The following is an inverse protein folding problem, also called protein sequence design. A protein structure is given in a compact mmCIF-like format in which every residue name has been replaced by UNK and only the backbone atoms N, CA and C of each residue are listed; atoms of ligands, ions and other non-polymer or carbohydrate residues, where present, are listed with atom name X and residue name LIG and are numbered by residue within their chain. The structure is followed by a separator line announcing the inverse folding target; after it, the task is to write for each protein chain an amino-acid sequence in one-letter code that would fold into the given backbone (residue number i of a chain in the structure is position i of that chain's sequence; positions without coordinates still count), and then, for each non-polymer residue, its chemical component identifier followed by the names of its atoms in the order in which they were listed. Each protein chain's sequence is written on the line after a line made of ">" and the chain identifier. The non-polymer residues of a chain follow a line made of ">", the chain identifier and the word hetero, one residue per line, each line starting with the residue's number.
data_IF_786325722096
#
_entry.id   IF_786325722096
#
_cell.length_a   1.000
_cell.length_b   1.000
_cell.length_c   1.000
_cell.angle_alpha   90.00
_cell.angle_beta   90.00
_cell.angle_gamma   90.00
#
_symmetry.space_group_name_H-M   'P 1'
#
loop_
_entity.id
_entity.type
_entity.pdbx_description
1 polymer ?
#
# COMPACT_ATOMS: atom_id res chain seq x y z
N UNK A 1 13.76 15.75 12.25
CA UNK A 1 12.96 14.96 11.49
C UNK A 1 11.80 15.73 10.51
N UNK A 2 12.00 15.98 9.20
CA UNK A 2 11.14 16.35 8.38
C UNK A 2 9.74 15.54 8.48
N UNK A 3 8.95 16.10 9.08
CA UNK A 3 7.65 15.18 8.29
C UNK A 3 7.69 15.08 6.97
N UNK A 4 7.71 13.96 5.96
CA UNK A 4 7.92 13.59 5.14
C UNK A 4 6.19 14.61 4.42
N UNK A 5 6.44 15.45 3.81
CA UNK A 5 5.21 16.06 3.46
C UNK A 5 4.86 14.95 2.16
N UNK A 6 3.67 14.75 1.97
CA UNK A 6 3.10 13.64 1.17
C UNK A 6 1.71 13.03 1.57
N UNK A 7 0.28 12.82 1.16
CA UNK A 7 -0.37 11.92 1.63
C UNK A 7 -0.13 10.65 2.39
N UNK A 8 1.26 10.40 2.44
CA UNK A 8 1.39 8.77 3.34
C UNK A 8 2.41 9.51 4.24
N UNK A 9 2.78 10.46 4.69
CA UNK A 9 3.74 11.14 5.62
C UNK A 9 3.75 10.08 6.93
N UNK A 10 2.38 9.97 7.25
CA UNK A 10 2.19 9.27 8.77
C UNK A 10 2.83 7.67 8.78
N UNK A 11 3.14 7.12 7.15
CA UNK A 11 3.88 5.91 7.52
C UNK A 11 5.06 5.27 7.71
N UNK A 12 5.32 7.00 8.00
CA UNK A 12 7.32 7.16 8.44
C UNK A 12 7.64 6.63 9.78
N UNK A 13 6.44 6.51 10.79
CA UNK A 13 6.35 5.66 12.13
C UNK A 13 6.58 4.40 12.04
N UNK A 14 6.18 3.60 10.93
CA UNK A 14 6.63 2.30 10.67
C UNK A 14 7.66 1.66 9.76
N UNK A 15 7.73 2.38 8.97
CA UNK A 15 9.25 2.09 7.95
C UNK A 15 9.31 3.21 6.93
N UNK A 16 10.49 3.65 7.15
CA UNK A 16 10.90 4.92 5.51
C UNK A 16 10.55 3.75 4.01
N UNK A 17 10.96 3.06 4.20
CA UNK A 17 10.34 2.35 3.19
C UNK A 17 8.82 2.57 2.49
N UNK A 18 7.86 2.65 3.41
CA UNK A 18 6.68 2.54 2.64
C UNK A 18 6.44 3.94 2.50
N UNK A 19 6.64 4.80 3.29
CA UNK A 19 6.70 6.65 2.69
C UNK A 19 8.00 6.85 1.25
N UNK A 20 8.97 6.24 1.31
CA UNK A 20 9.61 6.08 -0.07
C UNK A 20 8.78 5.45 -1.03
N UNK A 21 8.25 4.03 -1.07
CA UNK A 21 7.33 3.59 -2.20
C UNK A 21 5.85 4.83 -2.49
N UNK A 22 5.56 4.98 -1.61
CA UNK A 22 4.62 5.51 -1.82
C UNK A 22 4.56 7.43 -2.08
N UNK A 23 5.60 7.80 -1.95
CA UNK A 23 6.11 9.18 -2.76
C UNK A 23 6.67 8.97 -4.06
N UNK A 24 7.34 8.17 -4.04
CA UNK A 24 7.79 7.29 -5.80
C UNK A 24 6.52 7.02 -6.27
N UNK A 25 5.69 6.69 -5.77
CA UNK A 25 4.35 6.34 -6.88
C UNK A 25 3.36 7.88 -7.40
N UNK A 26 3.67 8.99 -6.06
CA UNK A 26 2.86 9.79 -6.01
C UNK A 26 3.44 11.06 -7.57
N UNK A 27 5.10 10.60 -7.09
CA UNK A 27 5.68 11.40 -7.84
C UNK A 27 5.82 10.76 -9.59
N UNK A 28 5.76 9.86 -9.60
CA UNK A 28 5.76 9.50 -11.19
C UNK A 28 4.17 9.42 -11.60
N UNK A 29 2.85 9.52 -10.48
CA UNK A 29 1.83 9.79 -11.41
C UNK A 29 1.58 10.45 -12.81
N UNK A 30 2.19 12.11 -12.78
CA UNK A 30 1.94 12.72 -13.68
C UNK A 30 2.76 12.79 -15.01
N UNK A 31 3.85 11.84 -14.76
CA UNK A 31 4.61 11.68 -15.75
C UNK A 31 4.64 9.81 -16.38
N UNK A 32 4.36 8.98 -15.47
CA UNK A 32 4.25 7.56 -15.48
C UNK A 32 3.06 6.89 -14.99
N UNK A 33 2.11 7.22 -15.26
CA UNK A 33 0.93 6.25 -14.36
C UNK A 33 1.25 4.72 -14.54
N UNK A 34 1.81 4.17 -14.95
CA UNK A 34 2.35 2.76 -15.07
C UNK A 34 3.38 2.73 -14.14
N UNK A 35 4.75 3.59 -13.79
CA UNK A 35 5.24 3.16 -12.46
C UNK A 35 4.62 3.42 -11.19
N UNK A 36 3.56 4.45 -11.21
CA UNK A 36 2.58 4.53 -9.84
C UNK A 36 2.13 3.40 -9.34
N UNK A 37 1.01 2.02 -10.83
CA UNK A 37 0.51 1.80 -9.87
C UNK A 37 1.62 -0.03 -9.79
N UNK A 38 2.48 -0.05 -10.19
CA UNK A 38 4.18 -0.63 -9.68
C UNK A 38 4.34 -0.13 -8.59
N UNK A 39 4.27 0.79 -7.99
CA UNK A 39 5.09 1.57 -6.84
C UNK A 39 4.13 1.39 -5.39
N UNK A 40 2.65 1.35 -6.06
CA UNK A 40 1.39 0.91 -5.00
C UNK A 40 1.18 -0.88 -4.92
N UNK A 41 1.64 -1.29 -5.88
CA UNK A 41 1.57 -2.84 -5.73
C UNK A 41 2.78 -2.97 -4.72
N UNK A 42 4.04 -2.45 -5.00
CA UNK A 42 5.49 -2.70 -4.10
C UNK A 42 4.83 -2.10 -2.86
N UNK A 43 3.96 -1.15 -2.48
CA UNK A 43 3.61 -0.73 -1.46
C UNK A 43 2.73 -1.72 -0.58
N UNK A 44 1.79 -1.91 -1.54
CA UNK A 44 0.84 -3.22 -0.91
C UNK A 44 1.51 -4.40 -0.38
N UNK A 45 2.84 -4.76 -1.06
CA UNK A 45 3.84 -6.43 -0.84
C UNK A 45 4.28 -5.93 0.64
N UNK A 46 4.95 -4.95 1.07
CA UNK A 46 5.75 -4.19 1.47
C UNK A 46 4.95 -4.40 3.08
N UNK A 47 3.88 -3.51 2.77
CA UNK A 47 2.62 -3.80 4.17
C UNK A 47 2.15 -5.31 4.60
N UNK A 48 1.79 -5.55 3.53
CA UNK A 48 1.83 -6.91 3.81
C UNK A 48 2.83 -8.18 4.56
N UNK A 49 3.82 -8.23 3.97
CA UNK A 49 5.17 -8.66 5.16
C UNK A 49 4.74 -8.06 6.18
N UNK A 50 4.99 -7.03 6.44
CA UNK A 50 5.06 -5.89 7.84
C UNK A 50 4.13 -6.87 8.71
N UNK A 51 2.67 -6.73 8.36
CA UNK A 51 2.09 -7.37 9.11
C UNK A 51 2.18 -8.74 9.46
N UNK A 52 2.18 -9.79 8.25
CA UNK A 52 2.60 -10.78 8.53
C UNK A 52 3.84 -11.12 9.50
N UNK A 53 4.86 -10.29 9.41
CA UNK A 53 6.04 -10.53 10.62
C UNK A 53 5.52 -9.93 12.48
N UNK A 54 4.92 -8.71 12.19
CA UNK A 54 4.02 -8.97 13.56
C UNK A 54 2.89 -9.55 13.89
N UNK A 55 2.71 -10.45 13.02
CA UNK A 55 1.70 -11.40 13.54
C UNK A 55 2.41 -13.01 13.50
N UNK A 56 3.67 -13.01 13.43
CA UNK A 56 4.78 -13.87 13.64
C UNK A 56 4.36 -15.15 12.47
N UNK A 57 3.39 -14.47 11.57
CA UNK A 57 3.19 -15.55 10.46
C UNK A 57 4.13 -15.95 9.32
N UNK A 58 5.24 -17.19 8.66
CA UNK A 58 6.06 -17.42 8.43
C UNK A 58 5.97 -16.87 6.63
N UNK A 59 6.93 -16.72 6.31
CA UNK A 59 6.97 -16.37 4.34
C UNK A 59 8.69 -16.21 4.01
N UNK A 60 8.77 -16.01 2.79
CA UNK A 60 9.98 -16.59 2.42
C UNK A 60 10.00 -16.07 0.97
N UNK A 61 11.32 -15.72 0.27
CA UNK A 61 10.82 -15.46 -1.66
C UNK A 61 10.32 -15.92 -1.75
N UNK A 62 9.83 -17.46 -1.73
CA UNK A 62 8.90 -18.31 -2.65
C UNK A 62 7.56 -18.11 -2.58
N UNK A 63 7.10 -17.76 -1.07
CA UNK A 63 6.12 -17.16 -0.38
C UNK A 63 5.23 -16.24 -1.88
N UNK A 64 4.51 -16.61 -2.51
CA UNK A 64 3.89 -15.56 -3.77
C UNK A 64 2.58 -14.60 -2.60
N UNK A 65 2.75 -13.21 -3.17
CA UNK A 65 1.68 -11.88 -2.79
C UNK A 65 0.46 -12.36 -2.83
N UNK A 66 -0.06 -13.88 -3.01
CA UNK A 66 -1.11 -14.21 -2.86
C UNK A 66 -1.71 -15.29 -1.77
N UNK A 67 -0.39 -15.96 -1.51
CA UNK A 67 -0.18 -16.78 -0.45
C UNK A 67 -0.24 -16.02 0.58
N UNK A 68 0.63 -14.85 0.85
CA UNK A 68 0.83 -14.04 1.70
C UNK A 68 -0.14 -13.70 2.63
N UNK A 69 -0.85 -13.28 1.46
CA UNK A 69 -2.73 -12.76 2.12
C UNK A 69 -3.29 -13.26 2.74
N UNK A 70 -3.30 -14.59 1.88
CA UNK A 70 -3.90 -15.76 2.30
C UNK A 70 -3.71 -16.14 3.65
N UNK A 71 -2.61 -16.57 4.06
CA UNK A 71 -2.23 -16.94 5.12
C UNK A 71 -2.49 -16.07 6.32
N UNK A 72 -2.46 -14.53 5.99
CA UNK A 72 -2.75 -13.18 6.56
C UNK A 72 -4.31 -13.18 7.20
N UNK A 73 -4.82 -13.44 6.32
CA UNK A 73 -6.44 -13.24 6.42
C UNK A 73 -6.80 -14.19 7.00
N UNK A 74 -6.11 -15.65 6.94
CA UNK A 74 -6.76 -16.88 7.81
C UNK A 74 -6.19 -16.55 9.54
N UNK A 75 -5.27 -15.86 9.70
CA UNK A 75 -4.87 -15.71 11.04
C UNK A 75 -5.46 -14.01 11.48
N UNK A 76 -5.51 -12.93 11.01
CA UNK A 76 -5.66 -11.88 11.59
C UNK A 76 -7.72 -11.78 10.91
N UNK A 77 -8.21 -12.77 10.91
CA UNK A 77 -9.54 -12.51 10.29
C UNK A 77 -9.87 -10.85 9.67
N UNK A 78 -8.99 -10.36 8.60
CA UNK A 78 -9.22 -9.01 8.03
C UNK A 78 -10.58 -8.73 7.35
N UNK A 79 -11.09 -8.01 7.45
CA UNK A 79 -12.64 -6.98 6.53
C UNK A 79 -12.52 -7.24 5.59
N UNK A 80 -13.24 -7.73 4.57
CA UNK A 80 -13.80 -7.79 3.18
C UNK A 80 -13.40 -6.69 2.60
N UNK A 81 -13.36 -5.37 2.78
CA UNK A 81 -12.44 -4.21 2.47
C UNK A 81 -11.40 -4.03 2.66
N UNK A 82 -10.83 -5.11 3.38
CA UNK A 82 -9.41 -4.35 3.59
C UNK A 82 -8.56 -5.46 2.87
N UNK A 83 -9.54 -6.54 2.79
CA UNK A 83 -8.71 -7.93 1.82
C UNK A 83 -9.19 -7.47 -0.20
N UNK A 84 -10.01 -6.23 0.14
CA UNK A 84 -10.70 -5.97 -1.31
C UNK A 84 -9.45 -5.14 -1.90
N UNK A 85 -9.01 -4.08 -0.66
CA UNK A 85 -7.92 -3.15 -0.93
C UNK A 85 -6.61 -3.81 -1.25
N UNK A 86 -6.25 -4.62 -0.70
CA UNK A 86 -5.06 -5.87 -1.09
C UNK A 86 -5.12 -6.15 -2.50
N UNK A 87 -6.11 -7.18 -2.82
CA UNK A 87 -6.72 -7.46 -4.34
C UNK A 87 -6.45 -6.34 -5.00
N UNK A 88 -7.03 -5.25 -4.90
CA UNK A 88 -6.99 -4.43 -6.04
C UNK A 88 -5.66 -3.90 -6.22
N UNK A 89 -4.82 -3.37 -5.12
CA UNK A 89 -3.65 -3.18 -5.82
C UNK A 89 -2.43 -3.97 -6.69
N UNK A 90 -3.00 -5.28 -6.04
CA UNK A 90 -2.54 -6.48 -6.62
C UNK A 90 -2.82 -6.49 -8.05
N UNK A 91 -3.70 -6.95 -8.14
CA UNK A 91 -4.53 -6.86 -9.96
C UNK A 91 -3.85 -5.92 -10.46
N UNK A 92 -3.83 -4.76 -9.96
CA UNK A 92 -3.59 -3.74 -11.01
C UNK A 92 -2.23 -3.28 -10.86
N UNK A 93 -1.27 -3.37 -10.65
CA UNK A 93 -0.13 -3.17 -10.59
C UNK A 93 0.32 -4.59 -11.10
N UNK A 94 -0.18 -5.41 -11.65
CA UNK A 94 0.00 -6.82 -12.67
C UNK A 94 -0.45 -6.50 -13.83
N UNK A 95 -1.36 -6.27 -14.25
CA UNK A 95 -1.82 -5.66 -14.88
C UNK A 95 -0.93 -4.50 -15.61
N UNK A 96 -0.37 -3.42 -14.69
CA UNK A 96 0.35 -2.26 -15.41
C UNK A 96 1.95 -3.30 -15.48
N UNK A 97 2.42 -4.00 -14.92
CA UNK A 97 3.58 -4.70 -15.19
C UNK A 97 3.57 -5.37 -16.77
N UNK A 98 2.72 -5.75 -16.92
CA UNK A 98 2.46 -6.89 -18.32
C UNK A 98 1.90 -6.23 -19.82
N UNK A 99 0.61 -4.61 -19.41
CA UNK A 99 -0.12 -4.24 -20.28
C UNK A 99 0.77 -3.12 -21.09
N UNK A 100 1.42 -2.37 -20.43
CA UNK A 100 2.06 -1.30 -20.50
C UNK A 100 1.28 -0.30 -21.18
N UNK A 101 0.08 -0.08 -20.99
CA UNK A 101 -1.02 0.50 -21.47
C UNK A 101 -1.43 0.92 -19.95
N UNK A 102 -1.27 1.95 -19.04
CA UNK A 102 -1.63 2.46 -18.23
C UNK A 102 -2.60 3.54 -18.20
N UNK A 103 -4.06 4.01 -17.89
CA UNK A 103 -4.54 5.12 -17.98
C UNK A 103 -4.11 5.92 -16.93
N UNK A 104 -4.27 7.60 -16.78
CA UNK A 104 -4.15 8.03 -15.61
C UNK A 104 -5.60 7.81 -14.70
N UNK A 105 -6.69 7.36 -15.08
CA UNK A 105 -7.73 7.45 -14.31
C UNK A 105 -7.35 5.55 -13.43
N UNK A 106 -6.72 4.60 -13.70
CA UNK A 106 -6.43 3.85 -13.32
C UNK A 106 -5.48 3.94 -12.27
N UNK A 107 -4.10 4.66 -12.38
CA UNK A 107 -3.08 5.27 -11.56
C UNK A 107 -4.18 6.01 -10.19
N UNK A 108 -4.61 6.72 -10.42
CA UNK A 108 -5.33 7.74 -9.58
C UNK A 108 -6.34 6.78 -8.93
N UNK A 109 -7.13 6.36 -9.29
CA UNK A 109 -8.03 5.04 -8.61
C UNK A 109 -7.24 4.20 -7.24
N UNK A 110 -6.40 3.77 -8.47
CA UNK A 110 -4.65 3.13 -7.28
C UNK A 110 -4.12 3.91 -6.27
N UNK A 111 -3.95 5.10 -6.19
CA UNK A 111 -3.76 6.08 -5.15
C UNK A 111 -4.50 6.03 -4.49
N UNK A 112 -6.01 6.26 -4.69
CA UNK A 112 -7.12 6.44 -3.96
C UNK A 112 -6.95 5.03 -3.01
N UNK A 113 -7.04 3.91 -3.61
CA UNK A 113 -6.44 2.46 -3.14
C UNK A 113 -5.93 2.45 -1.78
N UNK A 114 -4.58 2.52 -2.34
CA UNK A 114 -3.53 2.63 -1.69
C UNK A 114 -3.64 3.61 -0.35
N UNK A 115 -4.24 4.97 -0.40
CA UNK A 115 -4.42 5.69 0.54
C UNK A 115 -5.29 5.10 1.66
N UNK A 116 -5.92 4.24 1.32
CA UNK A 116 -7.58 4.04 1.85
C UNK A 116 -6.31 2.44 2.55
N UNK A 117 -5.69 2.20 2.06
CA UNK A 117 -5.09 0.80 2.90
C UNK A 117 -3.81 1.36 3.64
N UNK A 118 -3.36 2.13 3.89
CA UNK A 118 -2.37 2.47 4.59
C UNK A 118 -3.12 3.54 5.64
N UNK A 119 -4.21 4.13 5.16
CA UNK A 119 -4.40 4.38 6.84
C UNK A 119 -5.17 3.61 7.70
N UNK A 120 -5.57 2.33 7.33
CA UNK A 120 -6.65 1.63 7.86
C UNK A 120 -5.15 0.49 8.53
N UNK A 121 -4.08 0.61 8.10
CA UNK A 121 -2.75 -0.22 8.65
C UNK A 121 -2.50 0.76 9.69
N UNK A 122 -2.01 2.33 9.59
CA UNK A 122 -1.36 3.27 10.68
C UNK A 122 -2.32 3.16 11.69
N UNK A 123 -3.93 3.24 11.37
CA UNK A 123 -4.88 2.79 12.55
C UNK A 123 -5.05 1.98 13.34
N UNK A 124 -4.44 0.55 12.45
CA UNK A 124 -4.39 -0.86 13.18
C UNK A 124 -2.92 -1.11 14.16
N UNK A 125 -1.84 -0.28 13.66
CA UNK A 125 -0.68 -0.90 13.98
C UNK A 125 0.13 0.50 14.39
N UNK A 126 -0.70 1.53 14.06
CA UNK A 126 0.15 2.98 14.85
C UNK A 126 -0.03 3.18 16.11
N UNK A 127 0.73 4.29 16.76
CA UNK A 127 0.76 4.30 18.42
C UNK A 127 -0.98 4.95 18.44
N UNK A 128 -1.10 6.32 17.28
CA UNK A 128 -2.28 7.17 17.50
C UNK A 128 -3.73 5.79 17.84
N UNK A 129 -3.46 4.71 16.96
CA UNK A 129 -4.75 3.73 16.73
C UNK A 129 -5.73 3.98 16.14
N UNK A 130 -6.95 3.61 16.52
CA UNK A 130 -8.33 4.22 15.80
C UNK A 130 -8.31 5.61 15.90
N UNK A 131 -7.99 6.51 16.62
CA UNK A 131 -8.19 7.81 16.57
C UNK A 131 -7.30 8.58 15.50
N UNK A 132 -6.37 8.13 15.08
CA UNK A 132 -5.72 8.44 13.63
C UNK A 132 -6.53 9.00 12.76
N UNK A 133 -6.65 10.46 12.37
CA UNK A 133 -6.87 11.11 11.25
C UNK A 133 -6.60 11.50 10.15
N UNK A 134 -6.01 11.09 8.82
CA UNK A 134 -5.41 11.30 7.87
C UNK A 134 -5.52 12.42 7.13
N UNK A 135 -4.71 13.72 6.80
CA UNK A 135 -4.87 14.94 6.53
C UNK A 135 -4.88 14.90 4.83
N UNK A 136 -5.30 15.55 4.15
CA UNK A 136 -5.33 15.39 2.37
C UNK A 136 -4.30 16.04 2.23
N UNK A 137 -2.98 15.76 1.61
CA UNK A 137 -2.05 17.13 1.05
C UNK A 137 -2.60 16.69 -0.55
N UNK A 138 -2.69 18.20 -0.78
CA UNK A 138 -3.11 17.97 -1.99
C UNK A 138 -1.71 18.84 -2.58
N UNK A 139 -0.92 17.27 -2.98
CA UNK A 139 0.70 17.92 -3.91
C UNK A 139 -0.05 16.60 -4.78
N UNK A 140 -0.91 17.01 -6.00
CA UNK A 140 -0.54 16.57 -7.54
C UNK A 140 -0.76 17.32 -7.90
#
# INVERSE_FOLDING_TARGET
>A
MSASNGNFGFLAEHDPLFTELALSAERSFASDPNTTLIKLRQLGEALAQHIAALAGIEFDEQTTQADLLYKINRELQLENVVRELFRTLRVEGNKATHQFKTKHKEAINGLVVARKLAIWFHQSFGKAGPKFKAVIHFCV
#
